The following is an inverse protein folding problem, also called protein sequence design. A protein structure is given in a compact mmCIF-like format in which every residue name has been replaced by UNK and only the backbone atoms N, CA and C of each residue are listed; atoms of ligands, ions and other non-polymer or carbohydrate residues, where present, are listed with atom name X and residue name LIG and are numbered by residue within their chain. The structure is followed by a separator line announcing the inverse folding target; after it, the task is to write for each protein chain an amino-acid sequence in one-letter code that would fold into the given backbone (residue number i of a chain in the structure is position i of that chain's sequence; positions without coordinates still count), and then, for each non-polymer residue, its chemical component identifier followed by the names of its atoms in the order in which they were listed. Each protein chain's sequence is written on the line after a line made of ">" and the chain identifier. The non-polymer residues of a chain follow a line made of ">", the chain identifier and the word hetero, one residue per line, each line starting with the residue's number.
data_IF_716733468349
#
_entry.id   IF_716733468349
#
_cell.length_a   1.000
_cell.length_b   1.000
_cell.length_c   1.000
_cell.angle_alpha   90.00
_cell.angle_beta   90.00
_cell.angle_gamma   90.00
#
_symmetry.space_group_name_H-M   'P 1'
#
loop_
_entity.id
_entity.type
_entity.pdbx_description
1 polymer ?
#
# COMPACT_ATOMS: atom_id res chain seq x y z
N UNK A 1 -10.87 -18.78 -23.29
CA UNK A 1 -10.49 -17.72 -24.47
C UNK A 1 -10.63 -15.84 -23.71
N UNK A 2 -11.14 -15.64 -24.93
CA UNK A 2 -11.43 -14.04 -24.52
C UNK A 2 -12.41 -13.88 -22.93
N UNK A 3 -12.98 -14.77 -22.66
CA UNK A 3 -13.54 -14.68 -21.36
C UNK A 3 -12.27 -13.86 -20.24
N UNK A 4 -11.45 -14.65 -19.98
CA UNK A 4 -10.57 -14.99 -18.75
C UNK A 4 -10.02 -13.95 -19.44
N UNK A 5 -9.43 -13.06 -20.09
CA UNK A 5 -8.94 -11.70 -20.58
C UNK A 5 -9.53 -10.42 -19.62
N UNK A 6 -11.01 -10.84 -19.74
CA UNK A 6 -11.91 -9.68 -19.62
C UNK A 6 -12.06 -9.78 -17.91
N UNK A 7 -11.73 -10.79 -17.27
CA UNK A 7 -11.75 -11.04 -15.77
C UNK A 7 -10.09 -10.20 -15.20
N UNK A 8 -9.43 -10.26 -15.79
CA UNK A 8 -7.92 -9.50 -15.13
C UNK A 8 -8.19 -8.15 -15.72
N UNK A 9 -7.33 -7.51 -14.91
CA UNK A 9 -7.43 -6.14 -14.40
C UNK A 9 -5.98 -5.69 -14.36
N UNK A 10 -5.76 -5.06 -15.12
CA UNK A 10 -4.21 -4.38 -15.05
C UNK A 10 -4.05 -3.66 -14.03
N UNK A 11 -3.09 -4.14 -13.28
CA UNK A 11 -2.16 -4.17 -12.12
C UNK A 11 -1.24 -3.03 -12.16
N UNK A 12 -1.21 -1.62 -12.03
CA UNK A 12 0.19 -1.06 -12.35
C UNK A 12 1.42 -1.41 -11.08
N UNK A 13 2.34 -1.70 -11.43
CA UNK A 13 3.58 -1.47 -10.22
C UNK A 13 4.32 -0.42 -10.53
N UNK A 14 3.64 0.18 -8.77
CA UNK A 14 4.81 1.79 -8.73
C UNK A 14 5.55 1.69 -7.89
N UNK A 15 6.89 2.21 -8.33
CA UNK A 15 8.13 2.54 -7.40
C UNK A 15 7.86 3.56 -6.32
N UNK A 16 7.30 4.46 -6.53
CA UNK A 16 7.08 5.56 -5.38
C UNK A 16 5.65 5.77 -5.48
N UNK A 17 5.36 6.54 -4.21
CA UNK A 17 4.68 7.29 -4.43
C UNK A 17 4.26 8.59 -2.95
N UNK A 18 4.38 9.55 -3.96
CA UNK A 18 4.57 11.05 -3.33
C UNK A 18 3.26 11.85 -3.43
N UNK A 19 3.40 12.75 -2.64
CA UNK A 19 2.50 13.76 -1.53
C UNK A 19 2.20 14.58 -3.39
N UNK A 20 0.84 14.65 -3.81
CA UNK A 20 0.54 15.82 -4.42
C UNK A 20 0.84 15.63 -5.97
N UNK A 21 1.22 14.22 -6.21
CA UNK A 21 0.99 13.19 -7.39
C UNK A 21 0.03 12.35 -8.06
N UNK A 22 -0.27 11.58 -8.69
CA UNK A 22 -1.18 10.44 -8.97
C UNK A 22 -0.31 9.55 -8.69
N UNK A 23 -0.59 8.37 -8.16
CA UNK A 23 -0.25 7.36 -7.63
C UNK A 23 0.25 6.52 -9.06
N UNK A 24 -0.20 6.70 -9.98
CA UNK A 24 0.08 6.24 -11.04
C UNK A 24 0.50 7.06 -12.43
N UNK A 25 1.66 7.71 -12.01
CA UNK A 25 1.90 8.71 -12.69
C UNK A 25 3.33 7.90 -13.31
N UNK A 26 3.55 8.32 -14.64
CA UNK A 26 4.38 7.21 -15.86
C UNK A 26 5.86 7.32 -14.92
N UNK A 27 5.99 8.43 -14.35
CA UNK A 27 7.31 8.33 -13.83
C UNK A 27 7.84 7.58 -13.11
N UNK A 28 6.32 6.89 -12.02
CA UNK A 28 6.81 6.20 -11.20
C UNK A 28 6.54 4.54 -11.36
N UNK A 29 5.82 4.55 -12.66
CA UNK A 29 5.39 3.27 -13.50
C UNK A 29 6.37 1.93 -13.79
N UNK A 30 6.28 1.28 -13.06
CA UNK A 30 7.81 0.27 -13.49
C UNK A 30 7.19 -1.00 -14.20
N UNK A 31 5.98 -1.03 -14.05
CA UNK A 31 5.90 -2.04 -14.96
C UNK A 31 3.42 -2.66 -14.96
N UNK A 32 3.13 -3.11 -15.89
CA UNK A 32 1.83 -3.63 -15.27
C UNK A 32 1.67 -5.16 -15.49
N UNK A 33 0.96 -5.87 -14.27
CA UNK A 33 0.69 -6.99 -13.92
C UNK A 33 -0.88 -7.32 -14.26
N UNK A 34 -1.05 -8.02 -14.92
CA UNK A 34 -2.51 -8.58 -15.16
C UNK A 34 -2.92 -8.98 -13.80
N UNK A 35 -4.03 -8.72 -12.76
CA UNK A 35 -4.85 -9.92 -11.73
C UNK A 35 -5.73 -10.00 -11.92
N UNK A 36 -6.28 -11.12 -11.56
CA UNK A 36 -7.66 -11.19 -11.28
C UNK A 36 -8.43 -10.46 -10.40
N UNK A 37 -9.48 -9.99 -11.21
CA UNK A 37 -10.55 -9.02 -10.99
C UNK A 37 -11.19 -9.76 -9.49
N UNK A 38 -10.73 -10.90 -9.22
CA UNK A 38 -11.65 -11.39 -8.11
C UNK A 38 -10.69 -11.36 -6.65
N UNK A 39 -9.42 -10.95 -7.12
CA UNK A 39 -8.58 -11.04 -5.72
C UNK A 39 -8.56 -9.08 -5.53
N UNK A 40 -9.04 -8.43 -6.05
CA UNK A 40 -8.80 -7.03 -6.01
C UNK A 40 -10.72 -6.31 -5.64
N UNK A 41 -11.12 -7.41 -5.27
CA UNK A 41 -12.63 -6.87 -4.85
C UNK A 41 -13.49 -5.82 -6.41
N UNK A 42 -14.13 -5.36 -6.11
CA UNK A 42 -15.27 -4.37 -6.98
C UNK A 42 -14.35 -2.93 -7.28
N UNK A 43 -13.47 -2.56 -6.39
CA UNK A 43 -13.06 -1.46 -6.31
C UNK A 43 -11.83 -1.77 -7.22
N UNK A 44 -11.33 -0.46 -8.60
CA UNK A 44 -11.01 -0.70 -9.98
C UNK A 44 -9.37 0.50 -9.38
N UNK A 45 -9.66 0.68 -8.50
CA UNK A 45 -8.06 1.92 -7.91
C UNK A 45 -7.26 1.16 -7.10
N UNK A 46 -6.74 -0.33 -7.74
CA UNK A 46 -5.48 -0.77 -7.02
C UNK A 46 -4.44 -0.41 -7.73
N UNK A 47 -2.98 -0.81 -7.04
CA UNK A 47 -1.81 -0.67 -7.29
C UNK A 47 -0.87 -1.82 -6.53
N UNK A 48 0.22 -1.95 -7.05
CA UNK A 48 1.49 -2.68 -6.87
C UNK A 48 2.22 -1.71 -6.07
N UNK A 49 3.01 -2.19 -4.43
CA UNK A 49 3.86 -1.48 -4.38
C UNK A 49 4.77 -2.62 -3.64
N UNK A 50 6.21 -2.26 -3.87
CA UNK A 50 7.56 -3.54 -3.52
C UNK A 50 7.82 -3.07 -1.79
N UNK A 51 7.36 -3.48 -1.13
CA UNK A 51 7.94 -3.43 -0.01
C UNK A 51 9.51 -2.89 0.17
N UNK A 52 10.01 -2.37 0.64
CA UNK A 52 11.46 -1.98 1.20
C UNK A 52 11.71 -2.02 2.83
N UNK A 53 12.47 -2.67 3.39
CA UNK A 53 12.76 -2.72 4.23
C UNK A 53 11.73 -4.12 5.76
N UNK A 54 12.13 -3.73 6.48
CA UNK A 54 11.21 -5.20 7.31
C UNK A 54 10.53 -4.21 8.72
N UNK A 55 9.99 -3.19 8.49
CA UNK A 55 8.93 -2.80 9.82
C UNK A 55 8.18 -3.28 10.09
N UNK A 56 7.69 -4.14 8.79
CA UNK A 56 5.89 -5.01 9.26
C UNK A 56 6.51 -6.68 9.22
N UNK A 57 7.53 -7.06 10.07
CA UNK A 57 8.14 -8.72 9.70
C UNK A 57 7.25 -9.25 10.05
N UNK A 58 6.33 -8.65 11.43
CA UNK A 58 5.64 -9.54 12.23
C UNK A 58 4.30 -9.60 11.75
N UNK A 59 3.88 -8.97 10.82
CA UNK A 59 2.76 -8.68 10.38
C UNK A 59 3.00 -9.70 8.95
N UNK A 60 4.11 -10.43 8.10
CA UNK A 60 4.11 -11.62 7.77
C UNK A 60 4.74 -10.82 6.05
N UNK A 61 5.19 -9.55 6.80
CA UNK A 61 5.11 -9.05 5.41
C UNK A 61 6.55 -9.04 5.47
N UNK A 62 7.52 -9.36 4.23
CA UNK A 62 8.67 -8.94 3.79
C UNK A 62 9.52 -8.15 2.89
N UNK A 63 10.55 -7.49 2.93
CA UNK A 63 11.29 -7.05 1.93
C UNK A 63 11.38 -7.91 0.75
N UNK A 64 10.87 -7.11 -0.57
CA UNK A 64 10.49 -8.02 -1.70
C UNK A 64 9.30 -8.10 -1.94
N UNK A 65 8.43 -8.21 -0.98
CA UNK A 65 6.93 -8.44 -1.52
C UNK A 65 6.20 -7.80 -1.74
N UNK A 66 5.17 -7.88 -3.05
CA UNK A 66 4.39 -7.19 -3.69
C UNK A 66 3.06 -7.36 -2.82
N UNK A 67 2.79 -5.54 -2.47
CA UNK A 67 1.46 -5.48 -1.63
C UNK A 67 0.31 -4.65 -2.70
N UNK A 68 -0.63 -5.46 -2.73
CA UNK A 68 -1.68 -4.87 -3.32
C UNK A 68 -2.63 -3.78 -2.84
N UNK A 69 -2.42 -3.17 -3.01
CA UNK A 69 -3.17 -1.34 -2.54
C UNK A 69 -4.30 -0.88 -3.17
N UNK A 70 -5.22 -0.95 -2.49
CA UNK A 70 -6.60 0.14 -2.71
C UNK A 70 -6.39 1.38 -2.79
N UNK A 71 -6.44 2.30 -3.78
CA UNK A 71 -6.26 3.84 -3.76
C UNK A 71 -7.16 4.08 -2.57
N UNK A 72 -7.19 4.78 -1.58
CA UNK A 72 -8.40 5.31 -0.78
C UNK A 72 -7.43 6.47 0.20
N UNK A 73 -8.26 7.74 0.82
CA UNK A 73 -7.32 8.54 1.49
C UNK A 73 -8.05 8.39 2.75
N UNK A 74 -8.68 7.29 3.21
CA UNK A 74 -9.08 6.85 5.01
C UNK A 74 -8.86 5.95 5.11
N UNK A 75 -8.71 4.93 6.66
CA UNK A 75 -8.65 3.53 7.16
C UNK A 75 -9.80 4.07 8.54
N UNK A 76 -9.57 2.53 8.95
CA UNK A 76 -9.88 2.40 9.93
C UNK A 76 -8.54 1.96 10.74
N UNK A 77 -8.94 1.77 12.10
CA UNK A 77 -8.07 1.48 13.30
C UNK A 77 -7.56 -0.16 12.75
N UNK A 78 -6.65 -0.45 12.99
CA UNK A 78 -6.18 -2.17 12.68
C UNK A 78 -5.38 -2.21 10.82
N UNK A 79 -5.98 -1.25 10.24
CA UNK A 79 -5.56 -1.12 8.79
C UNK A 79 -4.11 -1.12 8.50
N UNK A 80 -3.66 -1.67 7.22
CA UNK A 80 -2.44 -2.32 7.27
C UNK A 80 -2.48 -0.69 5.59
N UNK A 81 -2.02 0.51 6.18
CA UNK A 81 -1.96 1.10 5.13
C UNK A 81 -0.75 1.87 4.55
N UNK A 82 -0.68 2.39 3.24
CA UNK A 82 0.50 3.05 2.66
C UNK A 82 0.30 4.76 3.14
N UNK A 83 1.34 5.27 3.48
CA UNK A 83 0.74 6.90 3.83
C UNK A 83 2.07 7.48 4.16
N UNK A 84 2.24 8.77 3.86
CA UNK A 84 3.07 9.65 3.96
C UNK A 84 3.02 10.52 5.12
N UNK A 85 3.80 10.56 5.76
CA UNK A 85 4.08 11.31 7.07
C UNK A 85 5.17 12.86 6.72
N UNK A 86 4.86 13.98 7.06
CA UNK A 86 5.62 15.43 6.77
C UNK A 86 5.04 15.18 4.80
N UNK A 87 6.02 15.67 4.12
CA UNK A 87 6.10 15.66 2.53
C UNK A 87 7.05 14.70 2.21
N UNK A 88 7.35 13.41 2.76
CA UNK A 88 8.44 12.27 1.81
C UNK A 88 7.98 11.63 1.33
N UNK A 89 8.76 10.15 1.68
CA UNK A 89 8.68 8.93 1.37
C UNK A 89 7.08 7.87 2.42
N UNK A 90 6.45 7.69 1.16
CA UNK A 90 5.66 6.50 1.70
C UNK A 90 6.26 5.58 2.57
N UNK A 91 5.51 5.01 3.64
CA UNK A 91 5.45 4.18 4.37
C UNK A 91 4.47 3.14 4.53
N UNK A 92 4.53 2.29 5.24
CA UNK A 92 3.68 0.65 5.02
C UNK A 92 3.97 0.64 6.79
N UNK A 93 2.60 0.78 6.32
CA UNK A 93 2.56 0.55 8.55
C UNK A 93 0.73 0.31 8.74
N UNK A 94 1.14 0.02 10.46
CA UNK A 94 -0.56 -0.44 10.73
C UNK A 94 -1.45 0.90 11.11
N UNK A 95 -2.50 0.88 11.07
CA UNK A 95 -3.09 2.54 11.42
C UNK A 95 -3.57 2.33 12.20
N UNK A 96 -3.50 3.82 13.20
CA UNK A 96 -4.74 3.81 14.73
C UNK A 96 -4.36 5.22 14.35
N UNK A 97 -6.01 5.71 14.75
CA UNK A 97 -6.88 7.37 14.71
C UNK A 97 -6.86 7.09 16.45
N UNK A 98 -5.87 7.95 16.97
CA UNK A 98 -6.05 8.39 18.18
C UNK A 98 -6.59 9.75 18.67
N UNK A 99 -6.58 10.61 19.96
CA UNK A 99 -7.98 11.87 20.18
C UNK A 99 -7.23 12.62 19.38
N UNK A 100 -5.66 12.92 19.42
CA UNK A 100 -5.35 14.13 18.62
C UNK A 100 -4.42 13.59 17.63
N UNK A 101 -4.27 12.80 17.33
CA UNK A 101 -3.13 12.41 16.22
C UNK A 101 -3.17 10.99 15.65
N UNK A 102 -2.74 10.86 14.24
CA UNK A 102 -2.06 9.14 13.94
C UNK A 102 -1.27 8.33 14.61
N UNK A 103 -1.21 7.51 14.90
CA UNK A 103 -0.24 6.37 15.35
C UNK A 103 -0.33 5.72 14.03
N UNK A 104 1.37 5.42 13.29
CA UNK A 104 1.46 4.52 12.15
C UNK A 104 2.65 3.31 13.20
N UNK A 105 1.79 2.32 13.29
CA UNK A 105 2.81 1.36 14.20
C UNK A 105 3.49 0.28 13.19
N UNK A 106 4.61 0.07 12.83
CA UNK A 106 5.30 -1.20 13.06
C UNK A 106 4.94 -1.91 13.51
N UNK A 107 5.01 -3.18 12.70
CA UNK A 107 5.21 -5.13 13.21
C UNK A 107 6.41 -5.22 13.52
N UNK A 108 7.63 -4.80 14.09
CA UNK A 108 8.82 -5.27 14.40
C UNK A 108 9.33 -4.45 15.29
N UNK A 109 9.63 -4.89 16.57
CA UNK A 109 10.31 -4.17 17.77
C UNK A 109 11.43 -3.36 18.03
N UNK A 110 12.25 -3.46 16.62
CA UNK A 110 12.81 -2.39 16.22
C UNK A 110 12.53 -1.22 15.90
N UNK A 111 11.43 -1.20 15.55
CA UNK A 111 10.81 0.18 15.17
C UNK A 111 9.97 1.07 15.91
N UNK A 112 10.18 2.09 15.94
CA UNK A 112 9.17 2.73 16.70
C UNK A 112 7.97 3.49 16.33
N UNK A 113 6.67 3.44 16.65
CA UNK A 113 5.43 3.93 16.00
C UNK A 113 6.05 5.46 15.88
N UNK A 114 5.05 5.84 14.18
CA UNK A 114 5.08 7.44 14.21
C UNK A 114 4.16 8.11 14.80
N UNK A 115 4.46 9.16 15.38
CA UNK A 115 3.23 9.58 16.16
C UNK A 115 3.52 11.31 14.90
N UNK A 116 2.00 11.40 14.60
CA UNK A 116 1.95 12.63 13.63
C UNK A 116 0.75 13.43 13.48
N UNK A 117 0.20 14.28 13.34
CA UNK A 117 -1.29 14.91 12.93
C UNK A 117 -0.87 15.39 11.39
N UNK A 118 0.23 15.01 10.86
CA UNK A 118 0.58 15.54 9.39
C UNK A 118 0.69 13.86 8.50
N UNK A 119 -0.42 12.98 8.13
CA UNK A 119 -0.41 11.71 7.36
C UNK A 119 -1.39 11.78 6.58
N UNK A 120 -0.99 11.63 5.38
CA UNK A 120 -2.33 11.40 4.21
C UNK A 120 -2.29 9.91 3.93
N UNK A 121 -3.01 9.33 3.83
CA UNK A 121 -3.29 8.09 3.46
C UNK A 121 -3.54 7.99 2.27
N UNK A 122 -2.65 7.37 1.37
CA UNK A 122 -2.90 6.96 0.04
C UNK A 122 -3.23 5.76 -0.22
N UNK A 123 -3.21 4.01 0.49
CA UNK A 123 -4.08 3.58 0.19
C UNK A 123 -3.99 2.30 1.57
N UNK A 124 -5.12 1.24 1.34
CA UNK A 124 -5.00 0.16 2.01
C UNK A 124 -4.96 -0.97 1.51
N UNK A 125 -4.02 -1.52 2.41
CA UNK A 125 -2.86 -3.11 1.57
C UNK A 125 -4.43 -3.67 2.20
N UNK A 126 -4.34 -4.62 0.71
CA UNK A 126 -6.05 -5.78 0.77
C UNK A 126 -5.30 -6.84 0.33
N UNK A 127 -3.90 -7.05 -0.28
CA UNK A 127 -3.08 -8.70 -0.52
C UNK A 127 -2.36 -8.29 -0.84
N UNK A 128 -1.48 -9.90 -0.10
CA UNK A 128 0.34 -9.59 -0.90
C UNK A 128 0.35 -10.73 -1.88
N UNK A 129 1.24 -10.59 -2.53
CA UNK A 129 2.31 -11.56 -3.67
C UNK A 129 3.35 -11.76 -3.17
N UNK A 130 3.45 -13.17 -2.74
CA UNK A 130 5.16 -12.97 -2.95
C UNK A 130 5.52 -14.33 -4.00
N UNK A 131 6.59 -14.26 -4.71
CA UNK A 131 7.36 -15.47 -5.67
C UNK A 131 8.60 -15.96 -4.61
N UNK A 132 7.88 -17.47 -4.77
CA UNK A 132 9.07 -18.29 -4.11
C UNK A 132 9.63 -19.07 -4.82
#
# INVERSE_FOLDING_TARGET
>A
GSEMCIRDSPMPLVGAVRAGEPIVADEHLESIFPMPSELIGKDNNCFILVVRGDSMINAGIKEGDYLIVSEQDDARNGDIVVALVGNDEATVKRFYREADHIRLQPENDAYKPIISKDVIIRGKVIGLYRHM
#
